data_IF_259220893204
#
_entry.id   IF_259220893204
#
_cell.length_a   1.000
_cell.length_b   1.000
_cell.length_c   1.000
_cell.angle_alpha   90.00
_cell.angle_beta   90.00
_cell.angle_gamma   90.00
#
_symmetry.space_group_name_H-M   'P 1'
#
loop_
_entity.id
_entity.type
_entity.pdbx_description
1 polymer ?
#
# COMPACT_ATOMS: atom_id res chain seq x y z
N UNK A 1 19.61 5.46 23.93
CA UNK A 1 18.10 4.87 23.13
C UNK A 1 17.21 4.22 24.08
N UNK A 2 16.17 4.87 24.15
CA UNK A 2 14.97 4.65 25.16
C UNK A 2 14.23 3.06 24.48
N UNK A 3 13.81 2.15 24.95
CA UNK A 3 12.92 1.25 24.70
C UNK A 3 11.54 1.75 24.39
N UNK A 4 11.49 2.17 23.33
CA UNK A 4 9.66 2.50 22.43
C UNK A 4 9.43 1.41 22.56
N UNK A 5 8.19 1.20 23.76
CA UNK A 5 7.43 0.00 23.49
C UNK A 5 6.50 -0.04 22.41
N UNK A 6 6.32 -1.40 21.74
CA UNK A 6 5.23 -1.17 20.85
C UNK A 6 3.39 -1.03 21.29
N UNK A 7 3.52 0.46 20.87
CA UNK A 7 2.00 0.66 21.21
C UNK A 7 0.94 -0.29 20.46
N UNK A 8 -0.28 -1.41 20.73
CA UNK A 8 -0.61 -1.96 20.00
C UNK A 8 -1.86 -1.01 19.37
N UNK A 9 -2.59 -0.13 20.34
CA UNK A 9 -3.12 0.65 20.66
C UNK A 9 -2.93 1.98 18.98
N UNK A 10 -1.83 2.80 19.61
CA UNK A 10 -1.11 3.37 18.47
C UNK A 10 -0.99 2.58 17.30
N UNK A 11 -0.71 1.61 16.88
CA UNK A 11 -0.32 0.66 15.83
C UNK A 11 -1.50 0.69 14.78
N UNK A 12 -3.01 0.42 15.70
CA UNK A 12 -4.11 0.54 15.28
C UNK A 12 -4.76 1.42 14.59
N UNK A 13 -4.48 2.50 15.17
CA UNK A 13 -4.51 3.80 14.97
C UNK A 13 -3.96 4.61 13.79
N UNK A 14 -2.81 4.43 13.72
CA UNK A 14 -1.87 4.81 12.67
C UNK A 14 -2.02 4.11 11.52
N UNK A 15 -2.72 2.46 11.48
CA UNK A 15 -2.96 1.84 10.64
C UNK A 15 -4.47 2.75 9.93
N UNK A 16 -5.11 2.77 10.23
CA UNK A 16 -6.76 3.38 10.23
C UNK A 16 -6.34 4.45 10.06
N UNK A 17 -5.92 5.31 10.06
CA UNK A 17 -5.62 6.56 9.66
C UNK A 17 -4.84 6.99 8.22
N UNK A 18 -3.66 5.71 8.33
CA UNK A 18 -2.95 6.18 7.37
C UNK A 18 -3.52 4.89 5.86
N UNK A 19 -4.46 4.65 6.14
CA UNK A 19 -5.47 3.52 5.07
C UNK A 19 -6.28 4.41 4.29
N UNK A 20 -6.71 5.74 4.90
CA UNK A 20 -7.68 6.25 3.91
C UNK A 20 -6.64 6.73 2.71
N UNK A 21 -5.53 6.94 2.97
CA UNK A 21 -4.90 7.45 1.83
C UNK A 21 -4.11 6.35 1.24
N UNK A 22 -3.72 5.46 1.85
CA UNK A 22 -3.43 4.02 0.59
C UNK A 22 -4.80 3.95 -0.19
N UNK A 23 -5.96 3.86 0.27
CA UNK A 23 -7.16 3.06 -0.23
C UNK A 23 -7.80 4.85 -1.26
N UNK A 24 -7.88 5.52 -1.16
CA UNK A 24 -7.78 6.51 -2.08
C UNK A 24 -6.68 6.78 -3.08
N UNK A 25 -5.63 6.45 -2.80
CA UNK A 25 -4.77 6.58 -4.10
C UNK A 25 -4.80 5.17 -4.68
N UNK A 26 -5.15 3.91 -3.69
CA UNK A 26 -4.87 2.88 -4.95
C UNK A 26 -6.92 2.48 -5.82
N UNK A 27 -7.77 3.35 -5.47
CA UNK A 27 -8.83 3.57 -6.26
C UNK A 27 -8.92 4.75 -7.13
N UNK A 28 -8.09 5.82 -7.07
CA UNK A 28 -7.57 6.27 -8.58
C UNK A 28 -6.61 5.99 -9.14
N UNK A 29 -5.74 5.12 -8.81
CA UNK A 29 -4.88 4.36 -9.20
C UNK A 29 -5.72 3.32 -10.75
N UNK A 30 -6.41 2.43 -9.78
CA UNK A 30 -7.17 1.60 -10.24
C UNK A 30 -8.32 2.35 -11.42
N UNK A 31 -8.92 2.99 -11.16
CA UNK A 31 -9.43 3.89 -11.87
C UNK A 31 -9.48 4.32 -13.34
N UNK A 32 -8.03 5.31 -13.05
CA UNK A 32 -7.42 6.13 -14.12
C UNK A 32 -6.36 5.28 -14.90
N UNK A 33 -5.96 4.23 -14.43
CA UNK A 33 -4.79 3.63 -15.05
C UNK A 33 -4.72 2.22 -15.04
N UNK A 34 -5.04 1.47 -13.83
CA UNK A 34 -5.34 -0.14 -13.85
C UNK A 34 -6.44 -0.63 -14.99
N UNK A 35 -7.75 -0.24 -14.25
CA UNK A 35 -8.79 -1.05 -15.49
C UNK A 35 -9.13 -0.45 -16.56
N UNK A 36 -8.17 0.81 -17.26
CA UNK A 36 -8.45 1.08 -18.91
C UNK A 36 -7.25 -0.22 -19.00
N UNK A 37 -5.90 0.10 -19.04
CA UNK A 37 -4.96 -1.19 -19.18
C UNK A 37 -5.80 -2.55 -19.00
N UNK A 38 -5.83 -3.07 -18.11
CA UNK A 38 -6.86 -4.43 -18.29
C UNK A 38 -7.55 -4.56 -19.23
N UNK A 39 -8.45 -3.27 -19.07
CA UNK A 39 -9.52 -3.62 -20.25
C UNK A 39 -8.73 -3.85 -21.80
N UNK A 40 -7.60 -3.07 -22.42
CA UNK A 40 -6.99 -3.31 -23.50
C UNK A 40 -6.14 -4.79 -23.61
N UNK A 41 -6.26 -4.88 -22.54
CA UNK A 41 -4.93 -6.58 -22.11
C UNK A 41 -6.00 -7.43 -22.70
N UNK A 42 -7.13 -7.70 -22.12
CA UNK A 42 -8.41 -9.42 -22.25
C UNK A 42 -9.46 -8.65 -23.06
N UNK A 43 -9.62 -7.65 -23.82
CA UNK A 43 -10.54 -6.99 -25.26
C UNK A 43 -10.14 -7.97 -26.28
N UNK A 44 -11.72 -8.83 -26.03
CA UNK A 44 -11.85 -9.95 -27.18
C UNK A 44 -11.78 -11.34 -26.02
N UNK A 45 -10.61 -11.38 -25.35
CA UNK A 45 -10.62 -12.56 -24.58
C UNK A 45 -11.16 -12.66 -23.36
N UNK A 46 -12.04 -12.10 -22.38
CA UNK A 46 -12.05 -12.64 -20.98
C UNK A 46 -13.17 -10.91 -20.43
N UNK A 47 -14.08 -11.29 -19.76
CA UNK A 47 -14.51 -10.11 -19.53
C UNK A 47 -14.07 -9.67 -18.12
N UNK A 48 -13.54 -8.52 -18.37
CA UNK A 48 -13.05 -8.33 -16.93
C UNK A 48 -14.18 -7.67 -16.01
N UNK A 49 -14.11 -7.65 -14.81
CA UNK A 49 -15.14 -7.08 -13.72
C UNK A 49 -14.74 -5.87 -13.57
N UNK A 50 -15.45 -5.01 -14.91
CA UNK A 50 -14.84 -3.66 -14.52
C UNK A 50 -15.96 -3.14 -13.60
N UNK A 51 -15.48 -1.70 -13.42
CA UNK A 51 -16.74 -0.77 -12.11
C UNK A 51 -17.92 -1.03 -11.82
N UNK A 52 -18.88 -0.91 -13.24
CA UNK A 52 -19.91 -1.50 -13.70
C UNK A 52 -20.62 -3.12 -13.45
N UNK A 53 -19.37 -3.91 -12.93
CA UNK A 53 -19.75 -5.29 -12.28
C UNK A 53 -19.12 -5.55 -11.26
N UNK A 54 -18.48 -4.40 -10.23
CA UNK A 54 -18.05 -4.62 -8.70
C UNK A 54 -18.92 -5.23 -8.00
N UNK A 55 -19.29 -6.13 -7.90
CA UNK A 55 -19.54 -7.14 -6.43
C UNK A 55 -19.10 -6.20 -5.80
N UNK A 56 -20.31 -6.03 -4.31
CA UNK A 56 -19.96 -6.21 -2.83
C UNK A 56 -19.00 -6.61 -2.25
N UNK A 57 -18.81 -8.42 -2.51
CA UNK A 57 -18.00 -8.75 -2.40
C UNK A 57 -16.29 -8.43 -2.92
N UNK A 58 -15.97 -8.07 -4.04
CA UNK A 58 -14.85 -8.08 -4.25
C UNK A 58 -14.35 -6.44 -3.65
N UNK A 59 -15.45 -5.81 -3.78
CA UNK A 59 -15.20 -4.23 -3.12
C UNK A 59 -14.56 -4.81 -1.43
N UNK A 60 -15.01 -5.26 -0.59
CA UNK A 60 -14.77 -5.57 0.87
C UNK A 60 -13.05 -6.15 0.75
N UNK A 61 -13.35 -7.19 -0.37
CA UNK A 61 -12.27 -8.17 -0.60
C UNK A 61 -10.81 -7.21 -1.21
N UNK A 62 -11.18 -6.22 -1.15
CA UNK A 62 -10.06 -4.69 -2.30
C UNK A 62 -9.59 -3.79 -0.60
N UNK A 63 -11.22 -3.54 -0.25
CA UNK A 63 -10.23 -3.06 0.86
C UNK A 63 -9.88 -3.51 1.89
N UNK A 64 -10.22 -4.78 2.45
CA UNK A 64 -9.53 -5.68 3.31
C UNK A 64 -7.68 -5.81 2.77
N UNK A 65 -7.54 -6.00 1.41
CA UNK A 65 -6.38 -5.75 0.91
C UNK A 65 -5.20 -4.70 1.36
N UNK A 66 -6.24 -3.83 1.05
CA UNK A 66 -5.58 -1.95 1.18
C UNK A 66 -5.22 -2.18 2.60
N UNK A 67 -5.90 -2.64 3.51
CA UNK A 67 -5.76 -2.67 5.42
C UNK A 67 -4.73 -3.26 5.37
N UNK A 68 -4.63 -4.76 5.10
CA UNK A 68 -3.29 -5.48 5.25
C UNK A 68 -2.30 -4.73 4.40
N UNK A 69 -2.16 -4.54 3.21
CA UNK A 69 -0.98 -3.63 2.68
C UNK A 69 -0.63 -2.29 3.88
N UNK A 70 -2.07 -1.80 4.14
CA UNK A 70 -0.92 -0.63 4.97
C UNK A 70 -0.70 -0.98 6.68
N UNK A 71 -1.05 -2.04 7.50
CA UNK A 71 -0.60 -2.92 8.40
C UNK A 71 0.60 -2.83 8.26
N UNK A 72 1.17 -3.53 6.95
CA UNK A 72 2.18 -4.13 6.72
C UNK A 72 3.37 -2.77 6.63
N UNK A 73 2.87 -1.88 5.85
CA UNK A 73 3.56 -0.90 5.47
C UNK A 73 3.86 -0.02 7.34
N UNK A 74 2.89 0.28 8.13
CA UNK A 74 3.13 1.15 9.16
C UNK A 74 3.87 -0.11 10.49
N UNK A 75 3.94 -1.52 10.01
CA UNK A 75 4.72 -2.05 10.79
C UNK A 75 6.37 -1.89 10.19
N UNK A 76 6.20 -2.36 9.53
CA UNK A 76 7.66 -2.14 8.67
C UNK A 76 8.56 -0.69 9.26
N UNK A 77 7.60 0.37 9.39
CA UNK A 77 7.95 1.58 8.95
C UNK A 77 8.51 1.58 10.55
N UNK A 78 7.41 1.32 11.99
CA UNK A 78 7.75 1.21 12.85
C UNK A 78 9.34 0.42 12.99
N UNK A 79 9.45 -0.46 12.80
CA UNK A 79 10.57 -1.45 12.95
C UNK A 79 11.36 -0.31 11.94
N UNK A 80 11.55 0.27 11.26
CA UNK A 80 12.65 1.21 10.68
C UNK A 80 13.18 2.62 11.71
N UNK A 81 11.87 2.79 11.87
CA UNK A 81 12.11 4.28 13.03
C UNK A 81 13.15 3.75 14.49
N UNK A 82 12.62 2.58 14.87
CA UNK A 82 13.61 2.19 16.26
C UNK A 82 15.01 1.96 16.24
N UNK A 83 15.09 1.63 14.41
CA UNK A 83 16.44 1.04 14.47
C UNK A 83 17.19 2.49 13.81
N UNK A 84 16.21 3.21 12.86
CA UNK A 84 17.19 4.33 12.21
C UNK A 84 16.54 5.80 12.23
N UNK A 85 15.52 5.71 13.87
CA UNK A 85 15.16 7.00 14.08
C UNK A 85 14.28 7.45 12.76
N UNK A 86 13.49 9.07 13.52
CA UNK A 86 12.47 9.71 12.07
C UNK A 86 13.42 10.23 11.11
N UNK A 87 13.96 9.38 10.58
CA UNK A 87 14.62 9.93 9.27
C UNK A 87 13.80 9.75 7.85
N UNK A 88 14.09 10.24 6.83
CA UNK A 88 13.79 9.91 5.23
C UNK A 88 14.26 8.44 5.11
N UNK A 89 15.28 8.13 5.53
CA UNK A 89 15.37 6.74 5.37
C UNK A 89 14.93 5.22 5.98
N UNK A 90 14.00 5.87 6.94
CA UNK A 90 13.16 4.76 7.42
C UNK A 90 11.78 4.69 6.68
N UNK A 91 11.39 5.58 5.83
CA UNK A 91 10.41 6.06 4.98
C UNK A 91 10.57 5.41 3.73
N UNK A 92 11.86 5.60 3.27
CA UNK A 92 12.34 5.37 1.79
C UNK A 92 12.38 3.70 1.91
N UNK A 93 13.06 2.70 3.49
CA UNK A 93 13.24 1.67 3.16
C UNK A 93 11.66 1.12 3.49
N UNK A 94 11.12 1.40 4.41
CA UNK A 94 9.84 0.91 4.67
C UNK A 94 8.80 0.83 3.28
N UNK A 95 8.70 1.92 2.64
CA UNK A 95 7.81 2.14 1.43
C UNK A 95 8.16 1.33 0.50
N UNK A 96 9.33 1.34 0.29
CA UNK A 96 10.09 0.74 -0.93
C UNK A 96 10.14 -1.11 -0.64
N UNK A 97 10.43 -1.41 0.65
CA UNK A 97 10.68 -2.73 1.49
C UNK A 97 9.01 -3.01 1.21
N UNK A 98 7.74 -2.55 1.25
CA UNK A 98 6.55 -3.00 1.14
C UNK A 98 5.98 -3.39 -0.25
N UNK A 99 6.38 -2.30 -0.83
CA UNK A 99 5.93 -1.87 -2.17
C UNK A 99 6.94 -3.12 -2.84
N UNK A 100 8.00 -3.80 -2.72
CA UNK A 100 8.47 -4.72 -3.67
C UNK A 100 7.97 -6.52 -3.26
N UNK A 101 7.58 -6.10 -1.73
CA UNK A 101 7.46 -7.52 -0.87
C UNK A 101 6.05 -7.62 -1.27
N UNK A 102 5.19 -6.65 -1.59
CA UNK A 102 3.70 -6.91 -2.01
C UNK A 102 3.32 -6.60 -3.39
N UNK A 103 3.03 -5.35 -3.75
CA UNK A 103 2.56 -5.22 -5.12
C UNK A 103 4.02 -5.95 -6.29
N UNK A 104 5.30 -5.85 -6.12
CA UNK A 104 6.32 -5.94 -6.97
C UNK A 104 6.07 -7.94 -7.26
N UNK A 105 6.29 -8.47 -6.11
CA UNK A 105 5.50 -10.10 -6.02
C UNK A 105 4.59 -9.75 -7.03
N UNK A 106 3.58 -9.49 -6.47
CA UNK A 106 1.94 -9.29 -7.42
C UNK A 106 2.44 -9.24 -8.50
N UNK A 107 2.99 -8.11 -9.50
CA UNK A 107 2.89 -8.02 -10.87
C UNK A 107 3.97 -8.78 -11.35
N UNK A 108 4.77 -9.41 -10.37
CA UNK A 108 6.16 -10.77 -10.93
C UNK A 108 5.18 -12.03 -11.37
N UNK A 109 4.13 -12.06 -10.52
CA UNK A 109 3.65 -13.11 -10.56
C UNK A 109 2.21 -13.16 -11.24
N UNK A 110 1.99 -12.10 -11.53
CA UNK A 110 0.70 -11.65 -12.41
C UNK A 110 0.85 -11.91 -14.04
N UNK A 111 2.25 -11.54 -14.31
CA UNK A 111 2.98 -11.42 -15.91
C UNK A 111 3.35 -13.10 -15.77
N UNK A 112 3.98 -13.83 -15.19
CA UNK A 112 4.50 -15.05 -15.29
C UNK A 112 3.03 -16.32 -15.52
N UNK A 113 1.96 -15.42 -15.29
CA UNK A 113 1.18 -16.22 -15.22
C UNK A 113 0.69 -16.26 -16.09
N UNK A 114 0.64 -15.23 -16.99
CA UNK A 114 -0.48 -14.75 -18.49
C UNK A 114 -1.15 -13.92 -17.78
N UNK A 115 -1.66 -13.25 -16.60
CA UNK A 115 -2.58 -12.78 -16.14
C UNK A 115 -2.10 -11.00 -16.09
N UNK A 116 -1.29 -10.35 -16.82
CA UNK A 116 -1.07 -9.46 -16.96
C UNK A 116 0.53 -9.14 -17.61
N UNK A 117 0.70 -7.95 -17.94
CA UNK A 117 1.99 -7.09 -18.99
C UNK A 117 2.92 -6.48 -18.01
N UNK A 118 4.27 -6.70 -18.76
CA UNK A 118 5.47 -5.98 -17.77
C UNK A 118 5.07 -4.35 -18.26
N UNK A 119 4.34 -3.89 -19.49
CA UNK A 119 4.32 -2.76 -19.66
C UNK A 119 3.66 -2.19 -18.86
N UNK A 120 1.93 -2.56 -18.55
CA UNK A 120 1.55 -2.52 -17.10
C UNK A 120 2.02 -2.45 -16.51
N UNK A 121 2.49 -3.81 -15.57
CA UNK A 121 3.32 -3.73 -14.52
C UNK A 121 4.12 -2.14 -14.20
N UNK A 122 5.50 -2.01 -15.16
CA UNK A 122 6.27 -0.99 -15.35
C UNK A 122 5.88 0.63 -14.88
N UNK A 123 4.33 0.45 -15.53
CA UNK A 123 3.71 1.84 -15.06
C UNK A 123 2.91 2.12 -13.50
N UNK A 124 2.38 0.88 -13.45
CA UNK A 124 1.29 0.55 -11.59
C UNK A 124 2.41 0.54 -10.97
N UNK A 125 3.54 -0.29 -11.06
CA UNK A 125 4.04 0.07 -9.68
C UNK A 125 5.18 0.32 -9.11
N UNK A 126 5.53 1.58 -10.37
CA UNK A 126 6.50 3.54 -9.55
C UNK A 126 5.01 4.10 -8.99
N UNK A 127 4.10 3.88 -9.98
CA UNK A 127 2.46 4.52 -9.19
C UNK A 127 2.19 4.20 -7.59
N UNK A 128 2.26 2.57 -7.29
CA UNK A 128 1.54 2.55 -6.10
C UNK A 128 3.04 2.47 -5.16
N UNK A 129 4.35 2.41 -5.56
CA UNK A 129 5.67 2.81 -4.57
C UNK A 129 5.93 4.52 -4.32
N UNK A 130 5.08 5.34 -5.21
CA UNK A 130 5.07 6.41 -4.56
C UNK A 130 3.67 6.65 -3.65
N UNK A 131 3.04 6.08 -3.61
CA UNK A 131 1.95 5.64 -2.81
C UNK A 131 2.18 5.54 -1.24
N UNK A 132 2.94 4.39 -1.28
CA UNK A 132 3.55 3.60 -0.61
C UNK A 132 4.53 4.76 0.78
N UNK A 133 5.73 5.77 -0.08
CA UNK A 133 6.36 6.35 0.29
C UNK A 133 5.74 7.42 0.63
N UNK A 134 4.26 7.90 0.32
CA UNK A 134 3.31 9.04 0.98
C UNK A 134 2.71 8.47 2.17
N UNK A 135 2.32 7.09 2.35
CA UNK A 135 1.96 6.74 3.20
C UNK A 135 2.63 6.01 4.51
N UNK A 136 3.79 5.88 3.90
CA UNK A 136 4.78 6.00 5.12
C UNK A 136 5.30 7.04 5.84
N UNK A 137 5.39 8.12 5.28
CA UNK A 137 5.33 9.52 5.52
C UNK A 137 4.11 10.21 5.96
N UNK A 138 3.24 9.81 5.92
CA UNK A 138 2.05 10.30 7.19
C UNK A 138 2.36 9.09 8.15
N UNK A 139 2.38 8.02 8.28
CA UNK A 139 2.06 7.09 9.07
C UNK A 139 3.81 7.77 10.20
N UNK A 140 5.10 8.19 9.69
CA UNK A 140 5.72 8.38 10.61
C UNK A 140 5.15 9.94 11.10
N UNK A 141 4.70 10.37 10.68
CA UNK A 141 4.32 12.15 10.93
C UNK A 141 3.42 11.61 12.24
N UNK A 142 2.09 10.84 12.06
CA UNK A 142 1.17 10.52 13.16
C UNK A 142 2.08 9.41 14.56
N UNK A 143 2.66 8.69 13.99
CA UNK A 143 3.86 8.31 15.19
C UNK A 143 4.53 9.21 16.13
N UNK A 144 5.16 10.37 15.37
CA UNK A 144 5.93 11.42 16.07
C UNK A 144 4.78 12.33 16.62
N UNK A 145 3.52 12.41 16.25
CA UNK A 145 2.44 13.16 17.28
C UNK A 145 1.37 12.55 18.40
N UNK A 146 1.55 11.29 18.47
CA UNK A 146 0.88 9.99 19.34
C UNK A 146 2.22 9.87 19.90
N UNK A 147 3.13 10.37 20.18
CA UNK A 147 4.08 10.35 21.25
C UNK A 147 3.66 11.46 21.99
N UNK A 148 2.50 11.01 22.94
CA UNK A 148 2.05 12.37 24.10
C UNK A 148 1.90 11.83 25.07
N UNK A 149 2.14 12.33 26.35
CA UNK A 149 3.52 12.32 26.76
C UNK A 149 3.60 11.44 27.95
N UNK A 150 4.71 11.84 28.90
CA UNK A 150 4.90 11.34 30.28
C UNK A 150 3.68 11.13 30.96
N UNK A 151 3.15 10.00 31.43
CA UNK A 151 2.37 9.87 32.48
C UNK A 151 3.50 9.11 34.07
#
# INVERSE_FOLDING_TARGET
MGNKTFSLKQFVIVTLITSIWIHVGEVARAFFVAFPRMAAFFEGKLQIVGADQMQISHAIIWGLWDTILTAVLVFILWLCLEVFGDKTKSILISGTTTALATIGIFWIAAVNSGLGEWSTAFVLFPLAWIELLIGAWIASKLFSKVAIPNA
#
